data_IF_178142637387
#
_entry.id   IF_178142637387
#
_cell.length_a   1.000
_cell.length_b   1.000
_cell.length_c   1.000
_cell.angle_alpha   90.00
_cell.angle_beta   90.00
_cell.angle_gamma   90.00
#
_symmetry.space_group_name_H-M   'P 1'
#
loop_
_entity.id
_entity.type
_entity.pdbx_description
1 polymer ?
#
# COMPACT_ATOMS: atom_id res chain seq x y z
N UNK A 1 -13.62 8.32 16.61
CA UNK A 1 -14.31 8.19 15.18
C UNK A 1 -13.18 8.15 14.53
N UNK A 2 -13.18 7.01 13.44
CA UNK A 2 -12.27 6.65 13.07
C UNK A 2 -12.16 6.08 11.16
N UNK A 3 -12.29 7.27 10.81
CA UNK A 3 -12.22 7.08 9.36
C UNK A 3 -10.74 6.43 9.09
N UNK A 4 -10.20 5.13 8.70
CA UNK A 4 -9.11 4.70 8.13
C UNK A 4 -8.95 3.73 7.09
N UNK A 5 -7.80 4.27 6.50
CA UNK A 5 -7.37 4.03 4.90
C UNK A 5 -6.48 3.56 4.88
N UNK A 6 -6.62 2.31 4.33
CA UNK A 6 -4.93 1.73 4.21
C UNK A 6 -5.04 1.31 2.67
N UNK A 7 -4.52 1.60 1.72
CA UNK A 7 -3.73 0.38 0.44
C UNK A 7 -2.57 0.02 0.77
N UNK A 8 -2.38 -1.47 1.35
CA UNK A 8 -0.41 -1.70 1.03
C UNK A 8 0.07 -2.05 0.03
N UNK A 9 0.71 -1.29 -0.26
CA UNK A 9 1.62 -1.82 -1.45
C UNK A 9 2.77 -3.04 -1.25
N UNK A 10 3.28 -4.24 -1.12
CA UNK A 10 4.22 -4.68 -1.34
C UNK A 10 4.75 -5.18 -2.73
N UNK A 11 6.04 -4.29 -3.13
CA UNK A 11 6.57 -4.64 -4.44
C UNK A 11 7.44 -5.82 -3.85
N UNK A 12 7.08 -7.01 -4.39
CA UNK A 12 7.77 -8.51 -4.46
C UNK A 12 9.14 -7.92 -5.70
N UNK A 13 10.53 -7.47 -5.06
CA UNK A 13 11.16 -7.62 -5.68
C UNK A 13 12.15 -9.10 -5.71
N UNK A 14 11.92 -10.14 -6.79
CA UNK A 14 12.62 -11.22 -6.78
C UNK A 14 14.10 -10.81 -6.95
N UNK A 15 14.72 -11.12 -6.72
CA UNK A 15 16.61 -10.81 -6.66
C UNK A 15 17.01 -12.37 -8.24
N UNK A 16 16.65 -11.01 -9.26
CA UNK A 16 16.81 -11.75 -10.76
C UNK A 16 18.50 -12.16 -10.23
N UNK A 17 19.08 -12.59 -9.31
CA UNK A 17 20.98 -12.55 -9.45
C UNK A 17 21.62 -12.92 -11.08
N UNK A 18 22.77 -12.13 -11.30
CA UNK A 18 23.54 -12.03 -12.12
C UNK A 18 23.43 -13.14 -13.03
N UNK A 19 22.88 -13.16 -13.79
CA UNK A 19 22.51 -15.02 -15.07
C UNK A 19 23.61 -14.61 -16.06
N UNK A 20 24.71 -15.05 -15.76
CA UNK A 20 26.02 -15.29 -16.67
C UNK A 20 25.17 -16.12 -18.23
N UNK A 21 25.27 -15.66 -19.46
CA UNK A 21 24.87 -16.12 -20.37
C UNK A 21 25.02 -17.28 -20.71
N UNK A 22 23.85 -18.06 -20.63
CA UNK A 22 23.94 -19.62 -21.08
C UNK A 22 23.39 -20.70 -20.28
N UNK A 23 22.62 -20.38 -18.61
CA UNK A 23 22.48 -21.10 -17.45
C UNK A 23 21.15 -20.44 -17.05
N UNK A 24 20.11 -20.54 -17.15
CA UNK A 24 18.95 -19.90 -15.92
C UNK A 24 19.21 -20.84 -14.74
N UNK A 25 20.02 -20.60 -14.20
CA UNK A 25 20.57 -20.39 -12.55
C UNK A 25 18.92 -19.86 -11.66
N UNK A 26 18.27 -20.90 -10.79
CA UNK A 26 17.02 -20.36 -10.48
C UNK A 26 17.58 -19.96 -9.04
N UNK A 27 17.09 -18.65 -8.92
CA UNK A 27 17.74 -17.74 -7.35
C UNK A 27 17.74 -19.30 -6.50
N UNK A 28 18.07 -18.74 -5.49
CA UNK A 28 17.17 -18.87 -4.16
C UNK A 28 15.94 -19.62 -3.86
N UNK A 29 15.59 -20.53 -3.67
CA UNK A 29 14.29 -20.40 -3.84
C UNK A 29 13.29 -19.88 -2.70
N UNK A 30 13.83 -20.28 -1.55
CA UNK A 30 13.52 -19.67 -0.05
C UNK A 30 13.58 -18.00 0.01
N UNK A 31 12.68 -16.92 0.35
CA UNK A 31 13.27 -15.75 0.84
C UNK A 31 12.48 -15.15 2.23
N UNK A 32 13.17 -14.79 2.79
CA UNK A 32 12.23 -13.92 3.83
C UNK A 32 12.65 -12.67 3.92
N UNK A 33 11.52 -11.70 4.17
CA UNK A 33 11.82 -10.49 3.71
C UNK A 33 11.15 -9.28 5.24
N UNK A 34 11.80 -9.03 5.48
CA UNK A 34 11.63 -7.55 6.14
C UNK A 34 11.46 -6.33 5.67
N UNK A 35 10.11 -5.80 5.64
CA UNK A 35 9.89 -4.82 5.05
C UNK A 35 8.89 -3.27 5.77
N UNK A 36 9.34 -2.43 5.42
CA UNK A 36 9.06 -1.26 6.05
C UNK A 36 8.49 -0.32 4.77
N UNK A 37 7.26 0.20 4.70
CA UNK A 37 7.08 0.99 3.68
C UNK A 37 5.66 1.85 4.41
N UNK A 38 6.18 3.32 3.85
CA UNK A 38 5.17 4.37 4.35
C UNK A 38 4.86 5.19 2.85
N UNK A 39 3.93 5.73 3.23
CA UNK A 39 3.03 6.23 1.51
C UNK A 39 2.51 7.31 2.54
N UNK A 40 1.72 8.36 1.71
CA UNK A 40 1.34 9.71 1.82
C UNK A 40 -0.21 9.59 0.48
N UNK A 41 -1.30 9.66 0.51
CA UNK A 41 -2.06 9.40 -0.20
C UNK A 41 -3.40 10.33 -0.18
N UNK A 42 -4.08 10.94 -1.11
CA UNK A 42 -5.12 11.78 -1.40
C UNK A 42 -6.19 10.48 -1.62
N UNK A 43 -7.36 10.71 -1.03
CA UNK A 43 -8.57 10.10 -1.20
C UNK A 43 -10.05 10.78 -1.58
N UNK A 44 -10.75 10.38 -2.79
CA UNK A 44 -12.01 10.95 -2.56
C UNK A 44 -13.06 10.24 -2.29
N UNK A 45 -14.06 10.91 -1.53
CA UNK A 45 -15.16 9.92 -1.12
C UNK A 45 -15.82 9.85 -2.25
N UNK A 46 -16.24 8.50 -2.34
CA UNK A 46 -17.05 7.59 -3.26
C UNK A 46 -18.49 7.52 -2.87
N UNK A 47 -19.06 7.54 -1.75
CA UNK A 47 -20.43 8.01 -0.94
C UNK A 47 -20.13 8.09 0.90
N UNK A 48 -20.86 8.48 1.04
CA UNK A 48 -21.02 9.06 2.32
C UNK A 48 -22.75 9.02 3.01
N UNK A 49 -23.44 8.36 3.83
CA UNK A 49 -24.34 7.71 4.21
C UNK A 49 -23.99 8.51 5.79
N UNK A 50 -24.65 9.50 6.02
CA UNK A 50 -24.72 10.03 7.71
C UNK A 50 -25.99 10.96 7.87
N UNK A 51 -26.17 10.59 8.66
CA UNK A 51 -27.79 11.45 9.31
C UNK A 51 -27.64 12.42 10.43
N UNK A 52 -27.23 13.68 9.59
CA UNK A 52 -26.72 14.32 10.53
C UNK A 52 -28.17 15.41 10.24
N UNK A 53 -28.47 15.96 11.28
CA UNK A 53 -29.69 16.88 11.06
C UNK A 53 -29.31 18.20 10.41
N UNK A 54 -29.96 18.99 9.67
CA UNK A 54 -29.61 19.97 8.47
C UNK A 54 -28.19 20.16 7.95
N UNK A 55 -27.30 19.07 7.83
CA UNK A 55 -26.61 18.89 6.58
C UNK A 55 -26.78 18.34 5.12
N UNK A 56 -26.45 18.72 4.38
CA UNK A 56 -26.81 18.29 2.98
C UNK A 56 -25.03 17.23 2.91
N UNK A 57 -26.03 16.12 2.66
CA UNK A 57 -24.58 15.07 2.87
C UNK A 57 -23.46 15.32 1.24
N UNK A 58 -24.40 15.97 0.65
CA UNK A 58 -23.50 16.04 -0.95
C UNK A 58 -22.85 17.40 -0.34
N UNK A 59 -22.47 18.26 0.49
CA UNK A 59 -21.35 19.08 0.75
C UNK A 59 -20.09 18.85 1.34
N UNK A 60 -20.47 16.93 2.25
CA UNK A 60 -19.29 16.41 2.72
C UNK A 60 -18.59 15.29 1.38
N UNK A 61 -19.27 15.15 -0.18
CA UNK A 61 -18.60 14.53 -0.58
C UNK A 61 -17.45 15.11 -1.48
N UNK A 62 -17.18 16.55 -0.94
CA UNK A 62 -16.26 17.13 -1.77
C UNK A 62 -15.10 17.54 -1.11
N UNK A 63 -15.20 16.77 0.42
CA UNK A 63 -13.82 17.23 1.50
C UNK A 63 -12.59 16.54 0.79
N UNK A 64 -11.55 17.41 0.85
CA UNK A 64 -9.99 16.91 1.32
C UNK A 64 -9.77 15.97 2.03
N UNK A 65 -9.29 15.02 1.98
CA UNK A 65 -9.14 13.64 2.56
C UNK A 65 -7.48 13.29 2.38
N UNK A 66 -6.72 13.49 3.25
CA UNK A 66 -5.28 13.07 3.18
C UNK A 66 -4.95 11.69 4.13
N UNK A 67 -4.33 11.27 3.83
CA UNK A 67 -3.98 9.41 4.56
C UNK A 67 -2.97 9.50 4.51
N UNK A 68 -1.72 9.32 5.71
CA UNK A 68 -0.51 8.78 5.89
C UNK A 68 -0.65 7.64 6.78
N UNK A 69 0.36 6.48 6.07
CA UNK A 69 0.53 5.21 6.40
C UNK A 69 1.68 4.68 6.56
N UNK A 70 2.20 3.95 7.12
CA UNK A 70 3.77 3.53 7.92
C UNK A 70 2.97 1.59 8.33
N UNK A 71 3.96 0.94 7.39
CA UNK A 71 3.32 -0.48 7.66
C UNK A 71 4.77 -1.33 7.69
N UNK A 72 4.66 -2.74 8.55
CA UNK A 72 5.69 -3.21 8.64
C UNK A 72 5.31 -4.89 8.24
N UNK A 73 6.11 -5.39 7.33
CA UNK A 73 5.62 -6.57 6.97
C UNK A 73 6.98 -7.49 7.04
N UNK A 74 6.27 -8.97 7.40
CA UNK A 74 7.54 -10.07 6.88
C UNK A 74 6.61 -10.81 6.12
N UNK A 75 7.66 -10.77 4.89
CA UNK A 75 7.14 -11.47 3.81
C UNK A 75 8.14 -12.92 3.60
N UNK A 76 7.45 -14.43 3.45
CA UNK A 76 7.65 -15.25 2.89
C UNK A 76 7.60 -15.36 1.41
N UNK A 77 8.53 -15.99 1.00
CA UNK A 77 8.65 -16.05 -0.77
C UNK A 77 9.25 -17.53 -1.10
N UNK A 78 8.74 -18.06 -2.70
CA UNK A 78 9.24 -19.33 -2.84
C UNK A 78 8.93 -19.19 -4.35
N UNK A 79 10.53 -19.45 -5.00
CA UNK A 79 10.27 -19.46 -6.51
C UNK A 79 9.92 -20.92 -6.92
N UNK A 80 8.52 -20.93 -7.14
CA UNK A 80 7.90 -22.19 -8.35
C UNK A 80 8.42 -22.54 -9.41
N UNK A 81 9.26 -21.72 -10.43
CA UNK A 81 9.70 -21.85 -11.57
C UNK A 81 10.52 -20.55 -11.84
N UNK A 82 11.89 -21.09 -12.36
CA UNK A 82 12.86 -19.73 -12.95
C UNK A 82 12.39 -18.39 -12.92
N UNK A 83 10.69 -18.50 -13.61
CA UNK A 83 10.01 -16.98 -14.05
C UNK A 83 8.87 -16.52 -13.09
N UNK A 84 8.61 -17.67 -12.27
CA UNK A 84 7.60 -17.70 -10.89
C UNK A 84 8.00 -17.32 -9.93
N UNK A 85 7.48 -16.61 -8.68
CA UNK A 85 8.08 -16.80 -7.48
C UNK A 85 6.31 -16.41 -7.24
N UNK A 86 5.86 -16.77 -5.97
CA UNK A 86 5.08 -16.55 -4.73
C UNK A 86 4.83 -16.07 -4.06
N UNK A 87 4.56 -15.57 -2.91
CA UNK A 87 4.66 -15.51 -2.00
C UNK A 87 3.23 -15.00 -0.58
N UNK A 88 3.52 -15.01 0.54
CA UNK A 88 2.36 -14.69 1.29
C UNK A 88 3.44 -13.76 2.67
N UNK A 89 2.24 -12.70 3.23
CA UNK A 89 2.86 -11.44 3.77
C UNK A 89 2.19 -11.33 4.93
N UNK A 90 2.44 -10.72 6.31
CA UNK A 90 1.67 -10.72 7.65
C UNK A 90 2.46 -9.40 7.93
N UNK A 91 1.75 -8.37 8.53
CA UNK A 91 2.19 -7.16 8.98
C UNK A 91 1.13 -6.60 9.81
N UNK A 92 1.86 -5.17 10.02
CA UNK A 92 1.26 -4.65 11.23
C UNK A 92 1.06 -2.82 10.56
N UNK A 93 0.42 -1.98 10.74
CA UNK A 93 0.12 -0.41 10.18
C UNK A 93 -0.17 0.18 10.63
N UNK A 94 0.33 1.38 10.81
CA UNK A 94 -0.15 2.87 11.78
C UNK A 94 -0.50 3.83 10.25
N UNK A 95 -1.40 4.22 11.15
CA UNK A 95 -1.64 5.73 9.86
C UNK A 95 -2.41 6.76 10.63
N UNK A 96 -2.43 7.66 9.91
CA UNK A 96 -3.81 8.89 10.31
C UNK A 96 -4.15 9.46 8.91
N UNK A 97 -5.05 9.65 9.17
CA UNK A 97 -6.25 10.48 8.32
C UNK A 97 -6.41 11.90 8.52
N UNK A 98 -5.84 12.72 7.87
CA UNK A 98 -6.86 14.24 7.45
C UNK A 98 -7.74 14.38 6.75
N UNK A 99 -9.47 15.01 7.33
CA UNK A 99 -10.14 15.35 7.04
C UNK A 99 -10.14 16.97 6.78
N UNK A 100 -10.17 17.68 5.65
CA UNK A 100 -10.58 18.87 5.85
C UNK A 100 -11.88 19.55 6.33
N UNK A 101 -11.91 19.57 6.88
CA UNK A 101 -13.41 20.58 7.34
C UNK A 101 -13.70 21.59 7.41
N UNK A 102 -12.52 22.47 6.89
CA UNK A 102 -12.70 24.00 7.17
C UNK A 102 -13.81 24.70 5.91
N UNK A 103 -14.50 25.56 6.13
CA UNK A 103 -15.52 25.90 5.31
C UNK A 103 -16.74 25.09 5.58
N UNK A 104 -17.09 23.99 5.86
CA UNK A 104 -18.34 23.64 6.34
C UNK A 104 -19.23 24.29 7.15
N UNK A 105 -20.79 24.98 7.12
CA UNK A 105 -21.34 24.93 7.72
C UNK A 105 -22.70 24.09 8.26
N UNK A 106 -22.11 23.47 9.59
CA UNK A 106 -23.27 22.78 10.10
C UNK A 106 -24.32 23.17 10.98
N UNK A 107 -24.59 24.49 10.47
CA UNK A 107 -25.21 25.27 11.15
C UNK A 107 -25.54 25.43 12.96
N UNK A 108 -24.36 25.09 13.33
CA UNK A 108 -23.78 24.96 14.75
C UNK A 108 -23.07 26.17 14.84
N UNK A 109 -22.61 27.71 15.58
CA UNK A 109 -21.73 28.45 16.11
C UNK A 109 -20.47 28.20 16.33
N UNK A 110 -19.89 26.80 16.24
CA UNK A 110 -18.57 25.77 16.87
C UNK A 110 -17.90 25.95 14.62
N UNK A 111 -16.92 26.64 14.63
CA UNK A 111 -15.96 26.35 13.42
C UNK A 111 -15.86 24.81 13.71
N UNK A 112 -15.38 23.77 12.65
CA UNK A 112 -15.13 22.92 12.38
C UNK A 112 -14.09 22.83 12.24
N UNK A 113 -12.73 22.35 12.28
CA UNK A 113 -11.74 22.20 12.43
C UNK A 113 -11.08 21.02 11.59
N UNK A 114 -9.80 20.81 10.76
CA UNK A 114 -9.10 19.72 10.80
C UNK A 114 -9.99 18.54 11.72
N UNK A 115 -10.15 16.91 11.03
CA UNK A 115 -10.22 15.82 11.54
C UNK A 115 -9.20 15.10 11.42
N UNK A 116 -8.22 14.89 12.67
CA UNK A 116 -7.16 13.65 12.57
C UNK A 116 -7.47 12.47 13.06
N UNK A 117 -7.51 11.28 12.16
CA UNK A 117 -8.31 9.90 12.75
C UNK A 117 -6.96 9.46 13.00
N UNK A 118 -6.26 8.63 13.86
CA UNK A 118 -4.98 7.51 13.85
C UNK A 118 -6.03 6.22 13.59
N UNK A 119 -4.85 5.47 12.97
CA UNK A 119 -5.64 4.22 13.18
C UNK A 119 -4.02 3.06 13.07
N UNK A 120 -4.36 2.00 13.76
CA UNK A 120 -3.48 0.91 13.35
C UNK A 120 -4.48 -0.60 13.20
N UNK A 121 -3.73 -1.27 12.58
CA UNK A 121 -4.85 -2.56 11.90
C UNK A 121 -3.38 -3.88 11.41
N UNK A 122 -4.27 -4.74 11.35
CA UNK A 122 -3.09 -5.91 10.96
C UNK A 122 -3.51 -6.05 8.94
N UNK A 123 -2.32 -6.28 8.55
CA UNK A 123 -2.64 -6.34 7.19
C UNK A 123 -2.12 -7.71 6.70
N UNK A 124 -2.69 -8.86 6.29
CA UNK A 124 -2.19 -9.91 5.38
C UNK A 124 -2.53 -9.95 3.92
N UNK A 125 -1.65 -10.92 3.14
CA UNK A 125 -1.90 -10.52 1.51
C UNK A 125 -1.00 -11.84 0.72
N UNK A 126 -1.24 -12.11 -0.28
CA UNK A 126 -0.33 -13.07 -0.84
C UNK A 126 -0.55 -12.65 -2.20
N UNK A 127 0.96 -12.75 -3.36
CA UNK A 127 0.84 -12.76 -4.79
C UNK A 127 1.93 -13.43 -5.53
N UNK A 128 1.80 -13.05 -6.48
CA UNK A 128 3.00 -13.58 -7.57
C UNK A 128 3.55 -12.60 -8.47
N UNK A 129 4.89 -13.38 -8.78
CA UNK A 129 5.47 -12.54 -9.85
C UNK A 129 6.25 -12.97 -10.95
N UNK A 130 6.13 -12.72 -12.18
CA UNK A 130 6.24 -13.20 -12.99
C UNK A 130 7.68 -11.95 -13.57
N UNK A 131 8.53 -13.11 -13.59
CA UNK A 131 9.80 -12.28 -14.34
C UNK A 131 10.84 -12.86 -15.13
N UNK A 132 11.19 -12.04 -16.12
CA UNK A 132 11.83 -12.77 -17.76
C UNK A 132 13.41 -11.26 -17.55
N UNK A 133 14.04 -12.24 -17.95
CA UNK A 133 15.87 -11.54 -18.18
C UNK A 133 16.74 -11.98 -19.20
N UNK A 134 17.46 -10.82 -19.31
CA UNK A 134 19.10 -11.30 -20.11
C UNK A 134 20.06 -11.62 -19.41
N UNK A 135 21.26 -11.01 -19.79
CA UNK A 135 22.16 -11.09 -19.08
C UNK A 135 22.23 -9.45 -18.52
N UNK A 136 21.48 -8.33 -19.01
CA UNK A 136 21.56 -7.19 -18.40
C UNK A 136 20.05 -6.64 -18.01
N UNK A 137 19.00 -7.12 -18.86
CA UNK A 137 17.85 -6.71 -18.63
C UNK A 137 17.30 -7.52 -18.18
N UNK A 138 16.25 -6.95 -17.71
CA UNK A 138 14.70 -7.88 -16.89
C UNK A 138 13.53 -7.08 -17.08
N UNK A 139 12.34 -8.05 -17.26
CA UNK A 139 11.28 -7.25 -16.91
C UNK A 139 10.24 -8.04 -16.34
N UNK A 140 9.47 -7.38 -15.23
CA UNK A 140 8.84 -8.63 -14.35
C UNK A 140 7.46 -7.60 -14.42
N UNK A 141 6.07 -8.30 -13.98
CA UNK A 141 5.21 -8.05 -13.28
C UNK A 141 5.05 -8.19 -12.21
N UNK A 142 4.53 -8.05 -10.75
CA UNK A 142 3.67 -8.51 -10.10
C UNK A 142 2.33 -8.47 -9.75
N UNK A 143 1.45 -9.24 -9.44
CA UNK A 143 0.37 -9.37 -8.48
C UNK A 143 0.10 -9.29 -7.62
N UNK A 144 -0.19 -8.62 -6.74
CA UNK A 144 -0.19 -8.49 -4.87
C UNK A 144 -2.07 -8.06 -4.34
N UNK A 145 -2.42 -9.64 -3.50
CA UNK A 145 -3.82 -9.00 -2.91
C UNK A 145 -3.24 -8.58 -1.48
N UNK A 146 -3.93 -7.86 -0.72
CA UNK A 146 -3.98 -7.57 0.71
C UNK A 146 -5.31 -7.23 1.12
N UNK A 147 -5.51 -7.98 2.35
CA UNK A 147 -6.51 -7.77 3.19
C UNK A 147 -6.21 -7.28 3.87
N UNK A 148 -6.60 -5.93 4.89
CA UNK A 148 -6.20 -5.12 6.29
C UNK A 148 -7.51 -5.26 7.07
N UNK A 149 -7.62 -5.28 8.53
CA UNK A 149 -8.19 -5.41 9.75
C UNK A 149 -7.90 -4.39 10.39
N UNK A 150 -8.63 -3.50 10.16
CA UNK A 150 -8.48 -2.16 11.16
C UNK A 150 -8.86 -2.20 12.42
N UNK A 151 -8.52 -1.77 13.44
CA UNK A 151 -8.81 -1.64 15.25
C UNK A 151 -9.55 -0.86 15.54
N UNK A 152 -10.13 0.12 14.07
CA UNK A 152 -11.08 1.08 14.50
C UNK A 152 -12.47 0.92 13.45
N UNK A 153 -13.90 0.87 14.32
CA UNK A 153 -14.63 0.52 13.61
C UNK A 153 -15.20 -0.96 12.89
N UNK A 154 -15.82 -1.03 11.99
CA UNK A 154 -16.01 -2.08 11.30
C UNK A 154 -15.19 -1.45 10.27
N UNK A 155 -14.20 -2.10 9.71
CA UNK A 155 -13.16 -1.60 9.18
C UNK A 155 -12.93 -2.61 8.01
N UNK A 156 -12.86 -2.88 6.14
CA UNK A 156 -11.83 -3.56 5.62
C UNK A 156 -11.77 -2.95 4.79
N UNK A 157 -10.14 -3.12 4.52
CA UNK A 157 -9.65 -2.61 3.32
C UNK A 157 -9.13 -3.66 2.63
N UNK A 158 -9.46 -3.85 1.23
CA UNK A 158 -8.81 -4.64 -0.09
C UNK A 158 -8.05 -4.17 -0.72
N UNK A 159 -7.44 -4.34 -0.98
CA UNK A 159 -6.40 -3.66 -2.21
C UNK A 159 -5.94 -4.96 -3.31
N UNK A 160 -6.03 -4.69 -4.42
CA UNK A 160 -5.49 -5.58 -5.51
C UNK A 160 -4.65 -4.55 -6.61
N UNK A 161 -3.22 -4.84 -6.66
CA UNK A 161 -1.76 -4.13 -7.25
C UNK A 161 -1.16 -4.78 -8.14
N UNK A 162 -1.10 -4.46 -9.04
CA UNK A 162 -0.62 -4.44 -10.52
C UNK A 162 0.85 -3.87 -11.01
N UNK A 163 2.06 -4.13 -10.43
CA UNK A 163 3.39 -4.02 -10.71
C UNK A 163 4.11 -4.27 -11.87
N UNK A 164 3.66 -4.16 -12.99
CA UNK A 164 4.97 -3.88 -14.20
C UNK A 164 6.45 -2.86 -13.73
N UNK A 165 7.70 -3.73 -14.32
CA UNK A 165 8.80 -2.75 -13.55
C UNK A 165 9.74 -3.26 -14.77
N UNK A 166 10.84 -2.88 -15.72
CA UNK A 166 11.93 -2.98 -16.18
C UNK A 166 13.11 -2.18 -15.79
N UNK A 167 13.90 -2.97 -15.40
CA UNK A 167 15.45 -2.97 -14.71
C UNK A 167 16.46 -3.46 -15.69
N UNK A 168 17.90 -3.11 -15.07
CA UNK A 168 19.55 -3.07 -15.17
C UNK A 168 19.81 -4.38 -14.42
N UNK A 169 20.73 -5.36 -14.20
CA UNK A 169 21.40 -5.70 -13.38
C UNK A 169 22.73 -5.36 -13.44
N UNK A 170 23.56 -5.21 -12.85
CA UNK A 170 24.81 -4.69 -12.05
C UNK A 170 25.35 -5.90 -11.48
N UNK A 171 26.70 -5.38 -11.26
CA UNK A 171 27.93 -6.72 -10.16
C UNK A 171 27.15 -6.37 -8.80
N UNK A 172 26.48 -6.58 -8.09
CA UNK A 172 26.20 -6.52 -6.97
C UNK A 172 24.62 -6.40 -6.45
N UNK A 173 23.79 -5.84 -7.69
CA UNK A 173 22.89 -4.63 -7.86
C UNK A 173 22.31 -4.96 -8.92
N UNK A 174 20.59 -4.45 -8.91
CA UNK A 174 20.05 -3.73 -10.07
C UNK A 174 19.33 -2.56 -9.76
N UNK A 175 18.97 -2.17 -10.66
CA UNK A 175 18.31 -0.74 -10.72
C UNK A 175 16.24 -1.01 -11.49
N UNK A 176 15.67 0.05 -11.39
CA UNK A 176 14.35 -0.13 -12.11
C UNK A 176 13.71 1.27 -12.25
N UNK A 177 13.20 0.56 -13.19
CA UNK A 177 11.90 2.01 -13.20
C UNK A 177 10.38 0.94 -13.31
N UNK A 178 9.33 1.53 -12.85
CA UNK A 178 8.30 1.13 -13.19
C UNK A 178 6.76 1.70 -12.92
N UNK A 179 5.42 0.66 -12.94
CA UNK A 179 4.43 1.67 -12.46
C UNK A 179 3.76 0.93 -11.99
N UNK A 180 2.56 1.26 -11.22
CA UNK A 180 1.61 0.30 -10.03
C UNK A 180 0.63 0.90 -10.13
N UNK A 181 -0.21 0.03 -10.49
CA UNK A 181 -1.77 0.72 -10.71
C UNK A 181 -2.49 -0.59 -9.34
N UNK A 182 -3.30 0.90 -8.52
CA UNK A 182 -3.89 -0.12 -7.41
C UNK A 182 -5.47 -0.05 -7.30
N UNK A 183 -6.30 -0.90 -7.08
CA UNK A 183 -7.35 -0.85 -6.99
C UNK A 183 -7.75 -1.12 -5.68
N UNK A 184 -8.44 -0.21 -4.71
CA UNK A 184 -8.55 -0.31 -3.30
C UNK A 184 -9.63 -0.26 -2.99
N UNK A 185 -10.80 -1.20 -2.42
CA UNK A 185 -11.82 -1.02 -1.56
C UNK A 185 -12.02 -0.68 -0.13
N UNK A 186 -12.53 0.58 0.28
CA UNK A 186 -13.06 0.81 1.39
C UNK A 186 -13.84 0.62 2.02
N UNK A 187 -14.70 0.45 2.79
CA UNK A 187 -15.44 -0.03 3.60
C UNK A 187 -15.74 0.48 4.90
N UNK A 188 -16.10 1.59 5.33
CA UNK A 188 -15.59 2.06 6.63
C UNK A 188 -17.60 2.13 7.81
N UNK A 189 -18.13 1.75 8.68
CA UNK A 189 -19.01 1.59 9.38
C UNK A 189 -18.58 2.17 10.25
N UNK A 190 -19.61 2.87 11.20
CA UNK A 190 -19.87 3.44 12.83
C UNK A 190 -20.28 4.37 13.16
N UNK A 191 -20.29 4.51 14.41
CA UNK A 191 -20.80 5.72 15.22
C UNK A 191 -20.23 6.78 15.43
N UNK A 192 -20.30 8.04 15.50
CA UNK A 192 -19.91 9.12 16.07
C UNK A 192 -20.70 9.96 17.17
N UNK A 193 -19.97 10.57 18.54
CA UNK A 193 -20.62 10.80 19.14
C UNK A 193 -20.58 12.57 18.78
N UNK A 194 -22.03 13.57 18.45
CA UNK A 194 -21.74 14.82 18.35
C UNK A 194 -22.59 15.37 20.34
N UNK A 195 -21.59 16.11 19.81
CA UNK A 195 -21.82 17.07 21.20
C UNK A 195 -23.58 17.60 20.90
N UNK A 196 -24.39 17.64 22.40
CA UNK A 196 -26.02 17.50 22.12
C UNK A 196 -26.87 16.74 21.07
N UNK A 197 -26.29 16.01 20.14
CA UNK A 197 -26.88 15.07 19.39
C UNK A 197 -26.76 13.44 19.58
N UNK A 198 -25.66 13.01 20.01
CA UNK A 198 -25.63 11.95 20.81
C UNK A 198 -24.86 10.65 19.64
N UNK A 199 -24.71 9.52 19.87
CA UNK A 199 -24.24 8.76 18.82
C UNK A 199 -25.01 9.11 17.30
N UNK A 200 -24.29 9.45 15.96
CA UNK A 200 -24.98 9.08 14.79
C UNK A 200 -24.22 8.08 14.06
N UNK A 201 -24.47 7.26 13.44
CA UNK A 201 -24.30 6.38 12.76
C UNK A 201 -24.18 6.82 11.45
N UNK A 202 -22.57 6.02 10.64
CA UNK A 202 -21.82 6.82 9.43
C UNK A 202 -21.94 5.55 8.71
N UNK A 203 -21.71 5.62 7.00
CA UNK A 203 -20.74 4.67 6.17
C UNK A 203 -20.03 5.48 5.43
N UNK A 204 -19.02 5.30 5.06
CA UNK A 204 -18.44 6.01 3.99
C UNK A 204 -17.87 4.63 3.40
N UNK A 205 -18.03 4.82 2.00
CA UNK A 205 -16.88 3.99 1.08
C UNK A 205 -16.14 5.41 0.66
N UNK A 206 -14.92 4.93 0.05
CA UNK A 206 -13.92 5.71 -0.69
C UNK A 206 -12.79 4.79 -1.81
N UNK A 207 -12.69 5.60 -2.40
CA UNK A 207 -11.67 5.07 -3.59
C UNK A 207 -10.91 6.26 -3.90
N UNK A 208 -9.67 5.48 -4.50
CA UNK A 208 -8.84 5.83 -5.10
C UNK A 208 -9.14 7.22 -6.12
N UNK A 209 -8.06 8.24 -5.75
CA UNK A 209 -8.16 9.60 -6.47
C UNK A 209 -7.93 9.31 -8.15
N UNK A 210 -6.51 8.29 -7.93
CA UNK A 210 -6.13 8.25 -8.88
C UNK A 210 -5.25 6.59 -8.99
N UNK A 211 -5.61 5.31 -9.80
CA UNK A 211 -4.94 4.51 -9.60
C UNK A 211 -3.73 4.15 -9.74
N UNK A 212 -2.81 4.90 -10.85
CA UNK A 212 -1.39 4.83 -11.19
C UNK A 212 -0.64 5.64 -10.82
N UNK A 213 1.00 4.89 -10.56
CA UNK A 213 1.83 5.61 -9.72
C UNK A 213 2.82 4.86 -9.90
N UNK A 214 4.47 5.70 -10.25
CA UNK A 214 5.15 5.87 -10.57
C UNK A 214 6.47 5.03 -9.79
N UNK A 215 7.30 4.30 -10.25
CA UNK A 215 8.50 3.68 -9.39
C UNK A 215 9.31 3.86 -10.04
N UNK A 216 10.56 3.80 -9.09
CA UNK A 216 11.90 3.98 -9.08
C UNK A 216 12.76 2.89 -8.32
N UNK A 217 13.21 2.24 -8.47
CA UNK A 217 14.10 1.57 -7.20
C UNK A 217 15.36 0.60 -7.53
N UNK A 218 15.88 0.09 -6.70
CA UNK A 218 17.32 -0.78 -6.60
C UNK A 218 17.13 -1.84 -5.89
N UNK A 219 17.94 -2.94 -5.89
CA UNK A 219 18.94 -4.04 -4.99
C UNK A 219 19.89 -3.72 -4.82
N UNK A 220 20.07 -3.75 -4.41
CA UNK A 220 21.79 -3.88 -3.29
C UNK A 220 22.15 -5.52 -2.98
N UNK A 221 23.08 -6.16 -3.35
CA UNK A 221 23.94 -7.75 -1.95
C UNK A 221 24.33 -7.04 -1.55
N UNK A 222 24.10 -7.34 -0.49
CA UNK A 222 25.07 -7.27 0.74
C UNK A 222 26.04 -8.84 1.21
N UNK A 223 26.16 -9.40 0.58
CA UNK A 223 26.64 -10.91 0.83
C UNK A 223 25.88 -12.01 1.65
N UNK A 224 26.52 -12.30 1.37
CA UNK A 224 25.98 -13.84 2.28
C UNK A 224 24.14 -13.95 2.11
N UNK A 225 24.01 -14.05 1.47
CA UNK A 225 22.07 -14.53 1.08
C UNK A 225 21.95 -13.10 1.59
N UNK A 226 22.02 -11.53 2.20
CA UNK A 226 21.46 -10.54 2.23
C UNK A 226 21.02 -9.99 1.12
N UNK A 227 19.77 -9.45 0.86
CA UNK A 227 19.49 -8.52 -0.27
C UNK A 227 18.73 -7.09 0.17
N UNK A 228 19.23 -5.93 -0.11
CA UNK A 228 18.98 -4.44 0.86
C UNK A 228 18.07 -4.24 -0.65
N UNK A 229 16.58 -3.68 -0.49
CA UNK A 229 15.81 -3.09 -1.47
C UNK A 229 15.23 -1.97 -1.01
N UNK A 230 15.60 -0.94 -1.98
CA UNK A 230 14.91 0.86 -2.09
C UNK A 230 13.91 0.43 -2.72
N UNK A 231 13.10 1.45 -2.82
CA UNK A 231 11.97 2.07 -3.59
C UNK A 231 11.41 3.31 -3.48
N UNK A 232 11.41 3.94 -4.16
CA UNK A 232 10.48 5.47 -4.29
C UNK A 232 9.01 5.45 -5.29
N UNK A 233 8.06 5.75 -4.68
CA UNK A 233 6.62 5.84 -5.45
C UNK A 233 6.48 7.49 -5.75
N UNK A 234 6.07 8.10 -6.89
CA UNK A 234 5.66 9.51 -7.45
C UNK A 234 4.72 9.25 -8.34
N UNK A 235 3.85 10.78 -7.93
CA UNK A 235 2.75 10.98 -8.76
C UNK A 235 1.52 11.21 -8.01
N UNK A 236 0.62 10.56 -8.19
CA UNK A 236 -0.60 10.72 -7.13
C UNK A 236 -0.23 9.99 -5.60
N UNK A 237 0.37 9.33 -5.38
CA UNK A 237 1.24 8.77 -4.22
C UNK A 237 2.71 8.79 -3.73
N UNK A 238 3.17 9.49 -2.83
CA UNK A 238 4.61 9.60 -2.34
C UNK A 238 4.78 8.69 -1.37
N UNK A 239 5.61 7.14 -2.24
CA UNK A 239 6.54 6.09 -1.48
C UNK A 239 7.79 5.95 -1.10
N UNK A 240 7.77 5.75 -0.02
CA UNK A 240 8.72 4.93 0.05
C UNK A 240 8.70 3.53 0.91
N UNK A 241 9.81 2.38 0.31
CA UNK A 241 9.82 1.44 0.95
C UNK A 241 11.16 0.77 1.12
N UNK A 242 11.66 0.08 1.58
CA UNK A 242 12.62 -0.06 2.31
C UNK A 242 12.96 -1.55 2.96
N UNK A 243 13.19 -2.70 1.93
CA UNK A 243 12.71 -3.92 2.56
C UNK A 243 14.68 -5.09 2.79
N UNK A 244 15.06 -5.72 3.50
CA UNK A 244 16.14 -6.49 4.32
C UNK A 244 15.41 -7.87 3.51
N UNK A 245 16.20 -8.57 2.55
CA UNK A 245 15.62 -9.79 2.28
C UNK A 245 16.71 -11.34 2.78
N UNK A 246 16.43 -12.04 2.76
CA UNK A 246 17.79 -13.20 3.37
C UNK A 246 17.01 -14.51 2.73
N UNK A 247 17.82 -14.77 1.63
CA UNK A 247 17.85 -15.64 0.31
C UNK A 247 18.51 -17.26 1.37
N UNK A 248 17.50 -18.05 1.36
CA UNK A 248 18.27 -19.67 2.01
C UNK A 248 18.67 -20.40 1.35
N UNK A 249 17.77 -20.98 0.14
CA UNK A 249 18.59 -22.24 -0.88
C UNK A 249 17.58 -22.06 -1.99
#
# INVERSE_FOLDING_TARGET
MSLAMVGVVLLGTADLGAQSAGKIEIPNKLGLGLTVYNQTQPYEIASLEVQLPGVDPSTLENLGVDNETTSYHLRVDYWLLPFLNVFGLIGQIDGSTDVDLQGIDIGLPIGLNNLTIDYNGTVYGAGAVLAVGGAHWFGAVAYDYTKTDLDVATSSVQASIVTPKVGYHFKGGAVWVGAMYQDTQETHEGTFEVPYLGPIPFKVELNDQEPWNYLIGGTASLGGHWVLILQGGFGTRDAALVSLEYRLF
#
